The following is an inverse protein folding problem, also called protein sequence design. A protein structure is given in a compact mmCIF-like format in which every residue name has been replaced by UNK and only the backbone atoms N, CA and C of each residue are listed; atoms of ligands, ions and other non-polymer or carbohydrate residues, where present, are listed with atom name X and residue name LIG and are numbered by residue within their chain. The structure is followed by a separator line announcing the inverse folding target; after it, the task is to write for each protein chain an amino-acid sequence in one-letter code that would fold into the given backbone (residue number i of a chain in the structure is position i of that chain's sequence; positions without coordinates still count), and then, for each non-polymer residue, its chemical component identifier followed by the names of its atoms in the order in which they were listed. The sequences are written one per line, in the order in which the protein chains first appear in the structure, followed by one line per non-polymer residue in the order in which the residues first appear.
data_IF_986125548079
#
_entry.id   IF_986125548079
#
_cell.length_a   1.000
_cell.length_b   1.000
_cell.length_c   1.000
_cell.angle_alpha   90.00
_cell.angle_beta   90.00
_cell.angle_gamma   90.00
#
_symmetry.space_group_name_H-M   'P 1'
#
loop_
_entity.id
_entity.type
_entity.pdbx_description
1 polymer ?
#
# COMPACT_ATOMS: atom_id res chain seq x y z
N UNK A 1 -0.76 17.97 -6.90
CA UNK A 1 0.62 17.75 -6.33
C UNK A 1 1.00 16.67 -6.10
N UNK A 2 -0.32 15.88 -5.40
CA UNK A 2 -0.26 14.01 -4.85
C UNK A 2 -1.73 13.64 -5.61
N UNK A 3 -0.72 13.17 -6.57
CA UNK A 3 -1.88 12.04 -7.37
C UNK A 3 -1.42 10.74 -8.26
N UNK A 4 -2.46 10.36 -8.62
CA UNK A 4 -2.08 8.92 -9.62
C UNK A 4 -1.28 9.37 -11.03
N UNK A 5 -0.88 10.63 -11.63
CA UNK A 5 -0.42 10.86 -12.53
C UNK A 5 0.74 11.38 -12.30
N UNK A 6 1.31 11.64 -11.09
CA UNK A 6 2.92 12.27 -10.38
C UNK A 6 3.22 10.63 -10.36
N UNK A 7 2.62 9.42 -9.16
CA UNK A 7 3.60 8.35 -9.49
C UNK A 7 3.96 7.41 -10.62
N UNK A 8 2.50 7.65 -11.17
CA UNK A 8 2.76 6.92 -13.33
C UNK A 8 4.08 7.88 -13.77
N UNK A 9 4.11 9.09 -13.76
CA UNK A 9 5.24 9.95 -14.03
C UNK A 9 6.46 9.63 -13.49
N UNK A 10 6.44 9.03 -12.22
CA UNK A 10 7.41 8.69 -11.46
C UNK A 10 8.45 6.90 -12.09
N UNK A 11 7.23 6.64 -11.85
CA UNK A 11 7.34 5.27 -12.83
C UNK A 11 8.25 5.32 -13.99
N UNK A 12 7.62 5.91 -14.77
CA UNK A 12 8.19 5.96 -16.32
C UNK A 12 9.61 6.82 -16.39
N UNK A 13 10.11 7.82 -14.94
CA UNK A 13 11.48 8.34 -14.90
C UNK A 13 12.45 7.35 -14.40
N UNK A 14 11.76 6.03 -13.53
CA UNK A 14 12.47 5.54 -12.71
C UNK A 14 13.19 4.56 -13.73
N UNK A 15 12.43 4.13 -14.49
CA UNK A 15 12.90 3.30 -15.93
C UNK A 15 13.53 3.79 -17.04
N UNK A 16 13.16 5.43 -17.58
CA UNK A 16 13.67 5.76 -18.34
C UNK A 16 15.28 6.60 -18.05
N UNK A 17 15.60 7.12 -17.02
CA UNK A 17 16.94 7.08 -16.17
C UNK A 17 17.40 6.38 -15.94
N UNK A 18 16.93 5.09 -15.72
CA UNK A 18 18.18 4.31 -15.66
C UNK A 18 18.30 4.14 -14.28
N UNK A 19 17.47 4.27 -13.18
CA UNK A 19 17.63 4.17 -11.50
C UNK A 19 16.97 3.02 -11.48
N UNK A 20 16.00 2.51 -12.44
CA UNK A 20 15.86 0.60 -11.77
C UNK A 20 16.57 -0.47 -12.23
N UNK A 21 17.99 -0.05 -13.04
CA UNK A 21 19.45 -0.77 -13.53
C UNK A 21 19.82 -0.34 -12.20
N UNK A 22 19.88 0.34 -11.44
CA UNK A 22 21.01 0.22 -10.31
C UNK A 22 20.12 0.17 -8.79
N UNK A 23 19.25 -0.70 -9.02
CA UNK A 23 18.12 -1.30 -7.90
C UNK A 23 17.16 -0.19 -6.95
N UNK A 24 16.83 0.76 -7.55
CA UNK A 24 15.65 1.59 -7.15
C UNK A 24 14.68 0.75 -7.63
N UNK A 25 13.73 0.00 -7.00
CA UNK A 25 12.52 -0.60 -7.45
C UNK A 25 11.42 -0.77 -7.12
N UNK A 26 11.03 0.41 -5.35
CA UNK A 26 9.84 0.83 -4.74
C UNK A 26 8.94 2.18 -5.43
N UNK A 27 8.37 2.13 -5.53
CA UNK A 27 7.28 3.60 -5.17
C UNK A 27 6.49 2.94 -4.27
N UNK A 28 7.06 3.94 -3.22
CA UNK A 28 5.83 4.04 -1.92
C UNK A 28 4.93 5.47 -2.22
N UNK A 29 3.03 5.05 -1.93
CA UNK A 29 2.76 6.12 -1.71
C UNK A 29 2.67 6.34 -0.23
N UNK A 30 2.86 7.61 0.12
CA UNK A 30 3.28 7.88 1.74
C UNK A 30 1.34 8.10 2.05
N UNK A 31 1.35 8.86 3.39
CA UNK A 31 0.51 9.57 4.01
C UNK A 31 -0.55 10.73 2.80
N UNK A 32 -1.78 10.67 3.07
CA UNK A 32 -2.96 11.62 2.54
C UNK A 32 -3.46 10.83 1.30
N UNK A 33 -3.08 9.52 0.73
CA UNK A 33 -3.85 9.09 -0.23
C UNK A 33 -5.35 9.07 -0.47
N UNK A 34 -5.79 8.33 0.93
CA UNK A 34 -7.23 8.22 1.40
C UNK A 34 -8.03 9.66 0.77
N UNK A 35 -9.24 8.60 0.74
CA UNK A 35 -10.72 9.63 0.96
C UNK A 35 -10.88 9.92 2.40
N UNK A 36 -11.28 10.65 2.36
CA UNK A 36 -12.01 11.30 3.73
C UNK A 36 -12.73 10.24 4.75
N UNK A 37 -13.15 9.61 4.54
CA UNK A 37 -14.26 8.31 5.05
C UNK A 37 -13.96 7.19 3.70
N UNK A 38 -14.41 5.57 4.48
CA UNK A 38 -13.97 4.63 4.14
C UNK A 38 -15.49 4.17 3.53
N UNK A 39 -15.70 3.63 2.51
CA UNK A 39 -17.03 3.05 2.04
C UNK A 39 -17.90 2.33 3.01
N UNK A 40 -19.14 2.03 2.36
CA UNK A 40 -20.37 1.85 3.12
C UNK A 40 -19.75 0.27 3.71
N UNK A 41 -19.16 -0.38 3.41
CA UNK A 41 -18.66 -1.72 3.59
C UNK A 41 -17.39 -1.51 4.62
N UNK A 42 -16.78 -0.09 5.17
CA UNK A 42 -15.80 0.08 6.04
C UNK A 42 -14.36 -0.25 5.19
N UNK A 43 -14.49 -0.73 3.98
CA UNK A 43 -13.25 -0.58 2.95
C UNK A 43 -12.39 0.90 2.48
N UNK A 44 -11.22 0.72 2.84
CA UNK A 44 -10.33 1.81 2.41
C UNK A 44 -10.66 2.14 1.13
N UNK A 45 -10.63 3.70 0.72
CA UNK A 45 -10.91 4.29 -0.58
C UNK A 45 -9.71 5.22 -1.08
N UNK A 46 -9.29 5.02 -1.90
CA UNK A 46 -8.42 6.48 -2.38
C UNK A 46 -9.29 7.49 -2.71
N UNK A 47 -8.68 8.74 -2.53
CA UNK A 47 -9.05 10.03 -3.16
C UNK A 47 -9.77 10.23 -4.55
N UNK A 48 -11.13 10.20 -5.25
CA UNK A 48 -11.37 10.09 -6.32
C UNK A 48 -11.26 10.86 -7.38
N UNK A 49 -10.77 11.98 -6.31
CA UNK A 49 -9.76 13.43 -7.44
C UNK A 49 -8.28 13.12 -8.25
N UNK A 50 -7.75 12.67 -7.22
CA UNK A 50 -6.51 12.34 -7.25
C UNK A 50 -5.76 10.99 -7.72
N UNK A 51 -6.74 9.71 -7.69
CA UNK A 51 -6.56 8.38 -7.79
C UNK A 51 -8.26 8.18 -8.56
N UNK A 52 -8.34 8.44 -9.89
CA UNK A 52 -9.84 8.19 -10.77
C UNK A 52 -9.74 7.14 -11.23
N UNK A 53 -8.39 6.18 -11.22
CA UNK A 53 -8.44 5.11 -11.98
C UNK A 53 -8.46 3.75 -10.30
N UNK A 54 -8.26 4.40 -8.99
CA UNK A 54 -7.82 3.58 -8.26
C UNK A 54 -6.44 2.91 -7.46
N UNK A 55 -6.20 2.42 -6.34
CA UNK A 55 -4.88 2.35 -6.27
C UNK A 55 -4.57 0.78 -7.13
N UNK A 56 -5.86 0.34 -7.02
CA UNK A 56 -5.34 -1.50 -7.69
C UNK A 56 -4.53 -1.20 -9.33
N UNK A 57 -5.40 -0.44 -10.17
CA UNK A 57 -4.97 -0.09 -11.84
C UNK A 57 -3.43 0.59 -11.76
N UNK A 58 -3.08 1.79 -10.32
CA UNK A 58 -2.08 2.31 -10.51
C UNK A 58 -0.89 1.22 -9.83
N UNK A 59 -1.03 0.36 -9.12
CA UNK A 59 0.23 -0.78 -8.62
C UNK A 59 0.02 -1.93 -10.14
N UNK A 60 -0.69 -2.05 -10.61
CA UNK A 60 -0.92 -3.02 -12.11
C UNK A 60 0.16 -2.02 -13.18
N UNK A 61 -0.12 -0.86 -12.96
CA UNK A 61 0.99 0.37 -13.77
C UNK A 61 2.53 0.14 -13.49
N UNK A 62 2.70 0.11 -12.55
CA UNK A 62 3.80 0.11 -11.61
C UNK A 62 4.23 -1.38 -11.77
N UNK A 63 4.08 -2.26 -11.25
CA UNK A 63 4.01 -3.58 -11.53
C UNK A 63 4.69 -3.77 -13.85
N UNK A 64 3.59 -2.73 -14.58
CA UNK A 64 4.09 -3.05 -15.96
C UNK A 64 5.50 -2.43 -16.40
N UNK A 65 5.90 -1.51 -15.64
CA UNK A 65 7.33 -1.10 -15.81
C UNK A 65 8.57 -1.97 -15.24
N UNK A 66 8.20 -3.09 -14.15
CA UNK A 66 9.11 -4.14 -13.31
C UNK A 66 9.42 -3.50 -12.13
N UNK A 67 8.46 -2.48 -11.63
CA UNK A 67 8.74 -2.16 -10.47
C UNK A 67 7.69 -2.57 -9.69
N UNK A 68 7.55 -2.03 -8.19
CA UNK A 68 7.11 -2.93 -6.60
C UNK A 68 6.42 -1.64 -6.22
N UNK A 69 5.28 -1.50 -5.79
CA UNK A 69 4.33 -0.71 -5.68
C UNK A 69 4.02 -1.22 -4.19
N UNK A 70 4.42 0.14 -3.27
CA UNK A 70 3.71 0.43 -1.56
C UNK A 70 2.56 1.23 -1.34
N UNK A 71 1.83 1.32 -0.41
CA UNK A 71 1.05 1.95 0.39
C UNK A 71 1.54 2.19 1.48
N UNK A 72 0.91 3.23 2.18
CA UNK A 72 1.13 3.21 3.45
C UNK A 72 -0.35 3.63 4.40
N UNK A 73 -0.21 3.09 5.56
CA UNK A 73 -1.28 3.37 6.56
C UNK A 73 -0.52 3.62 8.09
N UNK A 74 -1.68 3.92 8.36
CA UNK A 74 -1.50 4.23 10.49
C UNK A 74 -1.90 3.07 10.89
N UNK A 75 -1.13 2.82 12.31
CA UNK A 75 -1.80 1.95 13.35
C UNK A 75 -2.21 2.31 14.12
N UNK A 76 -3.68 3.61 13.83
CA UNK A 76 -4.28 4.20 14.63
C UNK A 76 -5.55 4.20 14.30
N UNK A 77 -6.32 4.84 15.05
CA UNK A 77 -7.93 5.37 14.66
C UNK A 77 -7.50 6.71 13.49
N UNK A 78 -6.20 7.30 12.75
CA UNK A 78 -6.54 8.08 12.11
C UNK A 78 -4.85 8.29 11.76
N UNK A 79 -4.51 8.42 10.82
CA UNK A 79 -2.97 8.31 9.67
C UNK A 79 -2.50 9.89 10.51
N UNK A 80 -1.48 10.18 10.74
CA UNK A 80 -0.98 11.43 10.64
C UNK A 80 -1.38 12.72 10.20
N UNK A 81 -1.90 12.36 8.74
CA UNK A 81 -3.15 13.50 8.24
C UNK A 81 -4.15 13.72 8.79
N UNK A 82 -4.66 12.86 9.84
CA UNK A 82 -5.81 12.76 9.71
C UNK A 82 -7.39 12.09 8.79
N UNK A 83 -6.50 11.04 8.25
CA UNK A 83 -7.27 10.07 7.18
C UNK A 83 -7.56 8.97 7.96
N UNK A 84 -8.32 8.10 7.25
CA UNK A 84 -8.53 6.66 8.14
C UNK A 84 -7.49 5.64 8.60
N UNK A 85 -7.75 5.47 9.82
CA UNK A 85 -6.22 4.44 10.02
C UNK A 85 -6.77 2.80 10.04
N UNK A 86 -5.98 2.29 10.30
CA UNK A 86 -6.27 0.72 10.31
C UNK A 86 -6.70 0.02 11.40
N UNK A 87 -7.13 0.73 12.97
CA UNK A 87 -7.39 -0.02 14.25
C UNK A 87 -8.83 -0.54 13.70
N UNK A 88 -9.05 -1.94 14.70
CA UNK A 88 -10.58 -2.05 14.25
C UNK A 88 -11.13 -2.78 13.00
N UNK A 89 -9.32 -2.31 11.99
CA UNK A 89 -10.08 -3.07 10.24
C UNK A 89 -8.81 -3.68 9.53
N UNK A 90 -8.02 -4.08 10.46
CA UNK A 90 -6.24 -4.67 10.22
C UNK A 90 -6.92 -5.97 9.21
N UNK A 91 -8.00 -6.83 9.16
CA UNK A 91 -7.41 -8.22 8.59
C UNK A 91 -8.39 -7.54 6.98
N UNK A 92 -9.28 -6.77 7.12
CA UNK A 92 -10.11 -6.26 6.17
C UNK A 92 -9.22 -5.16 5.16
N UNK A 93 -8.26 -4.49 5.81
CA UNK A 93 -7.08 -3.66 5.08
C UNK A 93 -5.74 -4.41 4.53
N UNK A 94 -5.67 -5.00 5.50
CA UNK A 94 -4.50 -6.11 4.46
C UNK A 94 -5.24 -6.90 3.31
N UNK A 95 -6.58 -7.45 3.31
CA UNK A 95 -7.23 -8.43 2.39
C UNK A 95 -6.89 -7.47 0.89
N UNK A 96 -7.57 -6.27 1.13
CA UNK A 96 -7.32 -4.99 0.64
C UNK A 96 -6.32 -4.56 -0.39
N UNK A 97 -4.75 -4.31 0.31
CA UNK A 97 -3.97 -3.96 -0.29
C UNK A 97 -3.56 -5.72 -0.78
N UNK A 98 -4.03 -6.65 -0.42
CA UNK A 98 -3.46 -7.52 -0.91
C UNK A 98 -4.37 -8.02 -2.36
N UNK A 99 -5.36 -7.62 -2.42
CA UNK A 99 -6.46 -7.47 -3.66
C UNK A 99 -5.98 -6.53 -4.67
N UNK A 100 -5.41 -5.65 -4.28
CA UNK A 100 -5.25 -4.35 -4.99
C UNK A 100 -3.13 -4.22 -5.33
N UNK A 101 -2.86 -5.38 -4.94
CA UNK A 101 -1.02 -5.86 -5.23
C UNK A 101 -0.17 -4.95 -4.92
N UNK A 102 -0.51 -4.81 -3.55
CA UNK A 102 0.44 -3.78 -3.18
C UNK A 102 1.57 -4.26 -2.55
N UNK A 103 3.08 -4.47 -2.68
CA UNK A 103 4.07 -5.27 -2.43
C UNK A 103 4.83 -4.76 -1.12
N UNK A 104 4.44 -3.52 -0.55
CA UNK A 104 4.95 -3.29 0.49
C UNK A 104 3.86 -2.05 1.44
N UNK A 105 3.81 -2.27 2.99
CA UNK A 105 3.01 -1.46 3.61
C UNK A 105 3.98 -0.54 4.61
N UNK A 106 4.34 0.52 4.05
CA UNK A 106 4.75 1.91 5.21
C UNK A 106 3.44 1.61 6.39
N UNK A 107 3.89 1.19 7.96
CA UNK A 107 3.24 1.33 8.51
C UNK A 107 3.04 2.37 10.07
N UNK A 108 3.03 3.09 10.09
CA UNK A 108 2.98 4.76 11.15
C UNK A 108 2.27 4.15 12.28
N UNK A 109 2.58 4.92 12.94
CA UNK A 109 1.74 5.01 14.50
C UNK A 109 1.11 6.15 15.28
N UNK A 110 0.02 7.06 14.61
CA UNK A 110 -0.59 8.44 14.92
C UNK A 110 -1.40 7.74 15.80
N UNK A 111 -2.40 8.61 16.62
CA UNK A 111 -3.37 8.60 17.36
C UNK A 111 -3.75 6.96 18.05
N UNK A 112 -2.98 6.40 18.28
CA UNK A 112 -2.37 5.17 19.29
C UNK A 112 -1.77 5.44 20.07
N UNK A 113 -2.15 4.54 21.22
CA UNK A 113 -1.13 4.40 22.72
C UNK A 113 0.22 3.72 22.35
N UNK A 114 1.14 4.12 23.15
CA UNK A 114 2.37 3.51 22.92
C UNK A 114 2.13 2.13 23.42
N UNK A 115 1.52 1.39 24.15
CA UNK A 115 1.15 0.38 24.54
C UNK A 115 0.67 -0.32 23.66
N UNK A 116 -0.13 -0.16 22.90
CA UNK A 116 -0.78 -0.93 21.73
C UNK A 116 0.03 -0.88 20.86
N UNK A 117 1.12 -0.45 20.07
CA UNK A 117 1.81 -0.01 18.88
C UNK A 117 2.69 -1.57 19.23
N UNK A 118 3.28 -1.78 20.59
CA UNK A 118 4.30 -3.25 20.79
C UNK A 118 2.78 -4.68 20.26
N UNK A 119 1.36 -4.77 20.42
CA UNK A 119 1.28 -5.60 20.05
C UNK A 119 0.90 -5.52 19.01
N UNK A 120 0.49 -4.26 18.20
CA UNK A 120 -0.03 -3.77 16.79
C UNK A 120 0.76 -4.20 16.33
N UNK A 121 2.07 -3.92 16.17
CA UNK A 121 3.51 -4.13 15.02
C UNK A 121 3.67 -5.45 15.30
N UNK A 122 3.38 -5.51 16.08
CA UNK A 122 3.68 -7.58 16.60
C UNK A 122 2.56 -8.26 16.14
N UNK A 123 1.22 -7.88 15.86
CA UNK A 123 0.23 -8.49 15.35
C UNK A 123 0.16 -8.52 13.35
N UNK A 124 0.55 -6.97 13.23
CA UNK A 124 1.29 -6.90 11.74
C UNK A 124 1.95 -7.19 11.14
N UNK A 125 3.12 -7.46 11.68
CA UNK A 125 4.53 -8.28 11.36
C UNK A 125 4.09 -9.55 11.32
N UNK A 126 3.58 -10.41 12.52
CA UNK A 126 2.95 -11.93 12.37
C UNK A 126 2.11 -12.29 10.99
N UNK A 127 0.89 -11.16 10.73
CA UNK A 127 0.00 -11.32 9.79
C UNK A 127 0.99 -11.32 8.23
N UNK A 128 1.78 -10.10 8.42
CA UNK A 128 2.56 -9.76 6.99
C UNK A 128 3.34 -11.10 6.81
N UNK A 129 3.68 -11.93 7.78
CA UNK A 129 4.79 -13.03 7.86
C UNK A 129 3.84 -14.34 6.96
N UNK A 130 2.80 -14.57 7.84
CA UNK A 130 1.91 -15.76 7.41
C UNK A 130 0.85 -15.46 6.28
N UNK A 131 0.74 -13.89 5.68
CA UNK A 131 0.41 -13.98 4.54
C UNK A 131 1.82 -13.96 3.70
N UNK A 132 2.74 -13.20 4.01
CA UNK A 132 3.85 -13.41 3.33
C UNK A 132 4.10 -14.66 2.63
N UNK A 133 4.25 -15.45 3.28
CA UNK A 133 4.32 -17.09 3.05
C UNK A 133 3.06 -17.49 1.87
N UNK A 134 2.15 -16.78 1.98
CA UNK A 134 0.78 -17.46 1.20
C UNK A 134 0.97 -16.09 0.13
N UNK A 135 1.07 -15.21 -0.08
CA UNK A 135 1.63 -14.07 -1.02
C UNK A 135 2.82 -14.33 -1.64
N UNK A 136 4.41 -14.90 -0.87
CA UNK A 136 5.23 -15.49 -1.97
C UNK A 136 4.82 -16.40 -2.85
N UNK A 137 3.77 -17.54 -2.36
CA UNK A 137 3.47 -19.08 -2.41
C UNK A 137 2.79 -18.43 -4.19
N UNK A 138 2.17 -16.69 -3.97
CA UNK A 138 0.54 -16.61 -4.45
C UNK A 138 1.76 -15.41 -6.13
N UNK A 139 2.74 -14.84 -5.30
CA UNK A 139 3.71 -14.47 -6.41
C UNK A 139 4.90 -15.72 -7.34
N UNK A 140 5.30 -16.45 -6.26
CA UNK A 140 5.94 -17.52 -7.28
C UNK A 140 5.04 -17.97 -8.01
N UNK A 141 3.82 -18.81 -7.54
CA UNK A 141 2.77 -19.47 -8.97
C UNK A 141 2.57 -18.34 -9.61
N UNK A 142 2.29 -16.89 -9.86
CA UNK A 142 2.34 -15.89 -11.08
C UNK A 142 3.37 -15.92 -11.80
N UNK A 143 4.58 -15.48 -11.24
CA UNK A 143 6.16 -15.58 -12.14
C UNK A 143 6.43 -17.08 -13.11
N UNK A 144 5.62 -18.18 -12.44
CA UNK A 144 5.67 -19.76 -13.05
C UNK A 144 4.69 -19.84 -13.84
N UNK A 145 4.14 -18.70 -14.55
CA UNK A 145 2.96 -18.73 -15.48
C UNK A 145 3.15 -17.69 -16.72
N UNK A 146 4.68 -17.50 -16.53
CA UNK A 146 4.37 -16.41 -17.80
C UNK A 146 5.88 -17.03 -18.63
#
# INVERSE_FOLDING_TARGET
FFSERLFRRVADLLVSEGYSNVGYQYIIIDDCWLDTERDSNGALQADPERFPSGIKDLAEYVHSKGLLFGIYEDYGNYTCGGYPGVLGHLEQDANTFAEWGVDYVKLDGCYTELEDMETGFGQTDKRASERASDWVAKLASKRARN
#
